data_IF_623266524240
#
_entry.id   IF_623266524240
#
_cell.length_a   1.000
_cell.length_b   1.000
_cell.length_c   1.000
_cell.angle_alpha   90.00
_cell.angle_beta   90.00
_cell.angle_gamma   90.00
#
_symmetry.space_group_name_H-M   'P 1'
#
loop_
_entity.id
_entity.type
_entity.pdbx_description
1 polymer ?
#
# COMPACT_ATOMS: atom_id res chain seq x y z
N UNK A 1 -20.70 19.63 0.99
CA UNK A 1 -19.57 20.90 0.30
C UNK A 1 -18.57 20.65 1.36
N UNK A 2 -19.05 20.90 2.86
CA UNK A 2 -17.72 21.21 3.75
C UNK A 2 -16.80 20.16 3.17
N UNK A 3 -17.41 18.58 3.19
CA UNK A 3 -16.04 17.41 3.50
C UNK A 3 -15.01 17.76 2.32
N UNK A 4 -15.68 18.14 1.29
CA UNK A 4 -14.43 18.13 0.24
C UNK A 4 -13.62 19.39 0.18
N UNK A 5 -14.04 20.56 0.70
CA UNK A 5 -13.16 21.94 0.94
C UNK A 5 -12.28 21.41 2.34
N UNK A 6 -12.79 20.49 3.39
CA UNK A 6 -11.97 19.71 4.33
C UNK A 6 -10.75 18.93 3.52
N UNK A 7 -10.97 18.29 2.33
CA UNK A 7 -9.97 17.03 1.91
C UNK A 7 -9.27 18.12 0.88
N UNK A 8 -9.72 18.87 0.52
CA UNK A 8 -8.47 19.87 -0.57
C UNK A 8 -7.67 20.61 0.09
N UNK A 9 -8.40 20.93 1.25
CA UNK A 9 -7.15 21.80 2.63
C UNK A 9 -6.29 20.94 3.13
N UNK A 10 -6.29 19.79 3.44
CA UNK A 10 -5.78 18.47 4.05
C UNK A 10 -4.87 18.00 2.82
N UNK A 11 -5.17 17.90 1.17
CA UNK A 11 -4.07 17.34 0.45
C UNK A 11 -3.37 18.46 0.39
N UNK A 12 -3.49 19.27 0.70
CA UNK A 12 -2.64 20.93 0.48
C UNK A 12 -1.85 20.89 1.50
N UNK A 13 -2.42 20.60 2.78
CA UNK A 13 -1.56 20.94 3.94
C UNK A 13 -0.55 19.48 3.80
N UNK A 14 -1.01 18.13 3.73
CA UNK A 14 0.18 17.05 3.59
C UNK A 14 0.90 17.61 2.67
N UNK A 15 0.89 18.04 1.23
CA UNK A 15 1.31 18.75 0.12
C UNK A 15 2.79 19.05 0.76
N UNK A 16 2.78 19.94 1.64
CA UNK A 16 3.00 20.78 2.45
C UNK A 16 4.38 20.64 4.08
N UNK A 17 4.29 18.97 4.15
CA UNK A 17 4.45 18.69 4.81
C UNK A 17 5.76 18.16 4.33
N UNK A 18 7.10 17.98 5.08
CA UNK A 18 8.39 17.87 4.78
C UNK A 18 8.68 16.27 4.81
N UNK A 19 7.63 15.51 5.51
CA UNK A 19 7.90 13.97 5.12
C UNK A 19 7.16 13.83 4.17
N UNK A 20 6.38 14.19 3.20
CA UNK A 20 6.29 13.87 1.96
C UNK A 20 7.30 13.95 0.77
N UNK A 21 7.57 15.22 0.92
CA UNK A 21 9.04 15.70 0.27
C UNK A 21 9.82 14.30 0.25
N UNK A 22 10.15 13.90 1.82
CA UNK A 22 11.17 12.82 2.25
C UNK A 22 10.65 11.58 1.37
N UNK A 23 9.76 10.94 1.44
CA UNK A 23 9.09 9.52 0.77
C UNK A 23 9.26 9.99 -0.59
N UNK A 24 8.84 10.56 -1.18
CA UNK A 24 9.00 11.27 -2.51
C UNK A 24 10.62 11.72 -3.10
N UNK A 25 11.73 11.69 -2.53
CA UNK A 25 12.96 11.86 -2.68
C UNK A 25 13.61 9.98 -2.49
N UNK A 26 13.20 9.47 -1.17
CA UNK A 26 13.14 7.88 -1.33
C UNK A 26 12.66 7.50 -2.41
N UNK A 27 11.31 8.05 -2.91
CA UNK A 27 11.02 7.24 -4.04
C UNK A 27 11.65 7.77 -5.25
N UNK A 28 12.00 8.50 -5.72
CA UNK A 28 13.00 8.82 -6.73
C UNK A 28 14.05 7.91 -6.77
N UNK A 29 14.83 8.17 -5.37
CA UNK A 29 16.43 7.06 -5.25
C UNK A 29 15.80 6.35 -5.57
N UNK A 30 14.82 5.43 -5.04
CA UNK A 30 14.81 4.18 -5.51
C UNK A 30 14.73 3.71 -6.89
N UNK A 31 13.50 4.97 -7.47
CA UNK A 31 13.48 4.60 -9.17
C UNK A 31 14.84 4.87 -9.71
N UNK A 32 15.60 5.55 -9.53
CA UNK A 32 17.10 5.83 -10.08
C UNK A 32 17.76 4.24 -9.83
N UNK A 33 17.96 4.32 -8.27
CA UNK A 33 18.85 2.59 -8.55
C UNK A 33 17.99 1.28 -8.93
N UNK A 34 16.68 1.37 -9.06
CA UNK A 34 15.88 0.39 -9.45
C UNK A 34 16.11 0.59 -11.43
N UNK A 35 16.13 1.24 -11.69
CA UNK A 35 16.50 2.05 -13.02
C UNK A 35 17.85 0.90 -13.61
N UNK A 36 18.83 1.63 -12.79
CA UNK A 36 20.69 0.93 -13.06
C UNK A 36 20.33 -0.19 -12.71
N UNK A 37 20.02 -1.00 -12.03
CA UNK A 37 20.44 -2.52 -11.48
C UNK A 37 19.11 -3.63 -12.57
N UNK A 38 17.62 -2.31 -13.05
CA UNK A 38 17.22 -3.26 -14.42
C UNK A 38 18.14 -3.41 -15.44
N UNK A 39 18.80 -2.10 -15.56
CA UNK A 39 19.21 -1.63 -17.07
C UNK A 39 20.60 -2.95 -16.93
N UNK A 40 21.14 -2.54 -15.96
CA UNK A 40 22.60 -3.41 -16.14
C UNK A 40 22.39 -5.29 -15.88
N UNK A 41 21.39 -5.39 -15.42
CA UNK A 41 20.78 -6.99 -15.74
C UNK A 41 20.45 -7.10 -16.62
N UNK A 42 19.54 -6.56 -17.62
CA UNK A 42 18.93 -6.35 -18.82
C UNK A 42 20.09 -6.68 -19.82
N UNK A 43 20.95 -5.81 -19.91
CA UNK A 43 22.72 -5.69 -20.39
C UNK A 43 22.76 -6.83 -20.52
N UNK A 44 23.42 -7.44 -19.55
CA UNK A 44 24.23 -9.06 -19.09
C UNK A 44 23.27 -10.19 -19.53
N UNK A 45 21.89 -10.18 -19.43
CA UNK A 45 21.20 -11.28 -19.83
C UNK A 45 21.33 -11.65 -21.01
N UNK A 46 20.82 -10.43 -21.84
CA UNK A 46 20.71 -9.78 -23.55
C UNK A 46 22.16 -10.26 -24.28
N UNK A 47 22.95 -9.72 -23.24
CA UNK A 47 24.29 -10.72 -23.84
C UNK A 47 24.78 -12.30 -23.72
N UNK A 48 24.49 -12.85 -22.80
CA UNK A 48 24.66 -14.12 -22.37
C UNK A 48 23.35 -15.13 -23.13
N UNK A 49 22.19 -14.35 -23.49
CA UNK A 49 20.66 -15.46 -23.53
C UNK A 49 20.60 -15.51 -25.04
N UNK A 50 21.67 -15.71 -25.96
CA UNK A 50 21.55 -16.07 -27.45
C UNK A 50 21.08 -17.99 -27.85
N UNK A 51 20.17 -17.97 -26.95
CA UNK A 51 19.00 -19.14 -26.66
C UNK A 51 18.12 -19.32 -25.83
N UNK A 52 18.00 -18.45 -24.50
CA UNK A 52 17.27 -19.16 -23.14
C UNK A 52 16.07 -17.74 -23.29
N UNK A 53 15.22 -17.36 -24.39
CA UNK A 53 14.28 -16.00 -24.35
C UNK A 53 13.10 -16.78 -23.00
N UNK A 54 13.18 -17.75 -22.74
CA UNK A 54 12.03 -18.19 -21.16
C UNK A 54 12.55 -17.73 -20.37
N UNK A 55 13.96 -17.82 -19.68
CA UNK A 55 14.21 -17.42 -18.78
C UNK A 55 14.56 -16.16 -18.47
N UNK A 56 14.33 -15.36 -19.67
CA UNK A 56 14.76 -13.63 -19.71
C UNK A 56 13.31 -13.04 -19.46
N UNK A 57 12.42 -13.64 -19.61
CA UNK A 57 11.03 -13.27 -19.08
C UNK A 57 10.90 -13.64 -17.64
N UNK A 58 11.33 -14.48 -17.32
CA UNK A 58 11.14 -14.71 -16.02
C UNK A 58 12.35 -14.24 -14.85
N UNK A 59 13.09 -14.39 -15.26
CA UNK A 59 13.57 -12.72 -14.36
C UNK A 59 13.22 -11.30 -14.54
N UNK A 60 12.88 -11.10 -15.81
CA UNK A 60 12.55 -9.93 -16.01
C UNK A 60 11.50 -9.45 -15.15
N UNK A 61 10.35 -10.70 -14.60
CA UNK A 61 9.13 -10.27 -13.93
C UNK A 61 9.24 -10.27 -12.73
N UNK A 62 9.88 -10.95 -11.93
CA UNK A 62 10.72 -11.38 -10.80
C UNK A 62 11.21 -9.80 -10.16
N UNK A 63 12.15 -9.34 -11.07
CA UNK A 63 12.78 -7.91 -11.18
C UNK A 63 11.48 -6.65 -11.18
N UNK A 64 10.76 -6.59 -11.21
CA UNK A 64 9.27 -6.06 -11.51
C UNK A 64 8.39 -6.40 -10.46
N UNK A 65 7.83 -7.27 -9.89
CA UNK A 65 7.64 -7.68 -8.91
C UNK A 65 8.19 -6.94 -7.87
N UNK A 66 9.20 -7.32 -7.64
CA UNK A 66 10.36 -6.86 -6.51
C UNK A 66 10.24 -5.65 -6.18
N UNK A 67 10.72 -4.80 -7.57
CA UNK A 67 10.17 -3.10 -7.24
C UNK A 67 8.91 -3.11 -7.07
N UNK A 68 7.75 -3.44 -7.62
CA UNK A 68 6.31 -3.34 -6.91
C UNK A 68 6.63 -3.12 -5.69
N UNK A 69 6.73 -4.26 -4.94
CA UNK A 69 6.99 -5.07 -3.98
C UNK A 69 7.63 -3.89 -2.81
N UNK A 70 8.91 -2.46 -3.62
CA UNK A 70 9.08 -1.90 -2.24
C UNK A 70 8.17 -0.75 -2.71
N UNK A 71 7.82 -0.43 -3.79
CA UNK A 71 7.09 0.42 -3.75
C UNK A 71 5.48 0.53 -2.87
N UNK A 72 4.69 -0.90 -3.27
CA UNK A 72 3.88 -0.93 -1.90
C UNK A 72 4.42 -0.69 -0.51
N UNK A 73 5.20 -1.08 -0.32
CA UNK A 73 6.15 -0.86 1.54
C UNK A 73 6.59 0.98 1.11
N UNK A 74 6.98 1.69 0.43
CA UNK A 74 7.05 2.98 0.30
C UNK A 74 5.71 3.59 0.35
N UNK A 75 4.26 2.76 0.04
CA UNK A 75 3.08 4.10 0.03
C UNK A 75 2.75 3.30 1.36
N UNK A 76 3.12 1.85 2.12
CA UNK A 76 2.37 2.02 3.27
C UNK A 76 3.24 2.60 4.54
N UNK A 77 4.06 3.02 4.42
CA UNK A 77 5.17 3.99 4.85
C UNK A 77 4.69 5.33 5.21
N UNK A 78 4.47 5.45 3.71
CA UNK A 78 3.35 6.94 3.54
C UNK A 78 2.26 7.14 4.10
N UNK A 79 1.59 6.10 4.00
CA UNK A 79 0.02 6.38 4.41
C UNK A 79 0.17 6.15 5.97
N UNK A 80 1.14 5.92 6.69
CA UNK A 80 0.77 6.05 8.29
C UNK A 80 1.89 7.13 8.34
N UNK A 81 3.10 7.84 7.71
CA UNK A 81 3.71 9.03 7.87
C UNK A 81 2.81 10.15 8.04
N UNK A 82 1.79 10.39 6.98
CA UNK A 82 1.10 11.46 6.26
C UNK A 82 -0.50 11.50 7.54
N UNK A 83 -0.79 10.16 7.75
CA UNK A 83 -2.18 9.98 8.71
C UNK A 83 -1.92 9.85 10.48
N UNK A 84 -0.91 9.50 10.56
CA UNK A 84 -0.76 9.42 12.36
C UNK A 84 -1.42 10.80 13.28
N UNK A 85 -0.16 11.74 12.63
CA UNK A 85 -0.53 12.77 13.52
C UNK A 85 -1.70 14.02 13.04
N UNK A 86 -2.61 13.72 12.16
CA UNK A 86 -3.35 14.16 11.21
C UNK A 86 -5.04 14.01 12.23
N UNK A 87 -4.97 13.41 13.32
CA UNK A 87 -6.12 13.19 14.05
C UNK A 87 -5.63 13.62 15.21
N UNK A 88 -4.52 12.78 15.54
CA UNK A 88 -4.02 12.47 16.73
C UNK A 88 -2.96 13.77 17.28
N UNK A 89 -2.75 14.46 16.55
CA UNK A 89 -1.59 15.55 16.75
C UNK A 89 -2.79 16.80 17.13
N UNK A 90 -3.65 16.97 16.10
CA UNK A 90 -4.69 18.07 16.60
C UNK A 90 -5.33 18.11 17.51
N UNK A 91 -5.82 16.72 18.19
CA UNK A 91 -6.08 17.22 18.99
C UNK A 91 -5.25 17.50 20.58
N UNK A 92 -4.35 16.69 20.19
CA UNK A 92 -3.06 17.15 21.42
C UNK A 92 -2.88 18.50 21.73
N UNK A 93 -3.19 19.34 20.62
CA UNK A 93 -2.37 20.86 20.00
C UNK A 93 -3.92 21.62 20.21
N UNK A 94 -4.93 21.33 20.62
CA UNK A 94 -6.24 21.93 20.86
C UNK A 94 -6.66 22.61 19.48
N UNK A 95 -6.13 22.47 17.92
CA UNK A 95 -6.17 22.79 16.99
C UNK A 95 -7.50 22.36 16.60
N UNK A 96 -7.94 21.36 16.87
CA UNK A 96 -9.31 21.08 16.62
C UNK A 96 -10.76 21.78 17.56
N UNK A 97 -9.93 22.47 18.81
CA UNK A 97 -11.01 23.09 18.90
C UNK A 97 -11.47 24.55 18.40
N UNK A 98 -10.91 25.24 17.42
CA UNK A 98 -10.60 26.44 16.45
C UNK A 98 -11.64 25.84 15.62
N UNK A 99 -11.64 24.66 14.65
CA UNK A 99 -12.57 23.70 13.89
C UNK A 99 -14.02 23.74 14.43
N UNK A 100 -14.09 22.96 15.40
CA UNK A 100 -15.49 22.82 15.81
C UNK A 100 -16.44 24.05 16.40
N UNK A 101 -15.38 25.14 16.68
CA UNK A 101 -16.69 26.58 16.28
C UNK A 101 -17.33 26.37 15.24
N UNK A 102 -16.75 26.32 14.26
CA UNK A 102 -17.61 26.40 12.91
C UNK A 102 -18.58 25.77 12.82
N UNK A 103 -19.89 25.68 12.07
CA UNK A 103 -20.88 25.18 12.21
C UNK A 103 -20.67 23.39 11.05
N UNK A 104 -20.00 22.65 11.42
CA UNK A 104 -19.34 21.78 10.66
C UNK A 104 -19.72 20.54 11.72
N UNK A 105 -20.59 19.35 10.97
CA UNK A 105 -20.66 18.50 11.43
C UNK A 105 -19.34 17.84 11.62
N UNK A 106 -19.03 16.75 13.21
CA UNK A 106 -17.44 15.88 13.52
C UNK A 106 -17.16 15.16 12.35
N UNK A 107 -18.12 14.32 12.18
CA UNK A 107 -17.86 13.30 11.33
C UNK A 107 -17.52 13.83 9.62
N UNK A 108 -17.51 15.25 9.01
CA UNK A 108 -17.31 15.93 8.18
C UNK A 108 -15.77 16.28 7.99
N UNK A 109 -15.42 16.52 9.11
CA UNK A 109 -13.88 16.77 9.37
C UNK A 109 -12.55 15.37 9.24
N UNK A 110 -13.47 13.79 10.29
CA UNK A 110 -12.19 12.80 9.90
C UNK A 110 -12.31 12.38 8.55
N UNK A 111 -13.74 12.51 7.68
CA UNK A 111 -14.25 11.87 6.19
C UNK A 111 -13.43 12.91 5.43
N UNK A 112 -13.38 14.12 5.37
CA UNK A 112 -12.53 15.02 4.49
C UNK A 112 -11.26 14.64 4.68
N UNK A 113 -10.66 14.87 6.19
CA UNK A 113 -9.33 14.66 5.77
C UNK A 113 -8.42 12.67 5.21
N UNK A 114 -9.69 12.07 5.88
CA UNK A 114 -9.79 11.11 5.06
C UNK A 114 -9.34 10.56 3.30
N UNK A 115 -10.42 11.51 3.12
CA UNK A 115 -10.62 11.70 1.28
C UNK A 115 -9.24 12.52 0.94
N UNK A 116 -8.42 13.55 1.61
CA UNK A 116 -7.85 13.90 1.30
C UNK A 116 -6.36 13.57 0.94
N UNK A 117 -6.22 12.75 2.37
CA UNK A 117 -5.27 11.62 2.31
C UNK A 117 -5.06 10.63 1.63
N UNK A 118 -6.22 9.66 1.34
CA UNK A 118 -6.55 8.66 0.20
C UNK A 118 -6.11 9.44 -0.59
N UNK A 119 -6.77 10.88 -1.42
CA UNK A 119 -6.52 11.23 -2.59
C UNK A 119 -4.74 11.36 -3.03
N UNK A 120 -4.36 11.88 -2.28
CA UNK A 120 -2.70 11.93 -2.26
C UNK A 120 -1.84 10.74 -2.19
N UNK A 121 -2.27 9.87 -0.88
CA UNK A 121 -1.71 8.67 -1.47
C UNK A 121 -1.50 7.97 -2.66
N UNK A 122 -3.03 7.67 -3.33
CA UNK A 122 -3.39 7.41 -4.68
C UNK A 122 -2.41 7.80 -5.74
N UNK A 123 -2.63 9.30 -5.98
CA UNK A 123 -1.59 9.97 -6.62
C UNK A 123 -0.14 9.73 -6.63
N UNK A 124 0.25 9.45 -5.64
CA UNK A 124 1.32 8.67 -5.13
C UNK A 124 1.98 7.54 -5.63
N UNK A 125 0.99 6.63 -5.36
CA UNK A 125 1.30 5.21 -5.63
C UNK A 125 1.46 5.03 -7.00
N UNK A 126 -0.02 5.43 -7.93
CA UNK A 126 -0.13 5.70 -9.23
C UNK A 126 1.42 6.00 -9.86
N UNK A 127 1.43 7.30 -9.05
CA UNK A 127 2.91 8.03 -10.08
C UNK A 127 4.24 7.28 -10.01
N UNK A 128 4.30 6.59 -8.98
CA UNK A 128 5.79 5.65 -8.96
C UNK A 128 5.49 4.95 -9.65
N UNK A 129 4.27 4.12 -9.25
CA UNK A 129 4.07 2.40 -10.23
C UNK A 129 4.12 2.74 -11.91
N UNK A 130 3.59 3.71 -12.04
CA UNK A 130 3.61 3.80 -13.81
C UNK A 130 5.11 4.88 -13.81
N UNK A 131 5.80 5.09 -13.10
CA UNK A 131 7.37 5.43 -13.20
C UNK A 131 8.01 4.37 -13.66
N UNK A 132 7.85 3.67 -12.38
CA UNK A 132 8.49 2.50 -12.44
C UNK A 132 8.35 1.33 -13.78
N UNK A 133 7.17 1.41 -14.28
CA UNK A 133 6.78 0.56 -15.38
C UNK A 133 7.65 1.03 -16.48
N UNK A 134 7.28 2.08 -16.75
CA UNK A 134 7.88 3.31 -17.59
C UNK A 134 9.20 2.62 -18.00
N UNK A 135 9.82 2.96 -17.24
CA UNK A 135 11.32 2.54 -17.03
C UNK A 135 11.37 1.07 -17.72
N UNK A 136 10.97 0.13 -17.07
CA UNK A 136 10.70 -1.16 -17.30
C UNK A 136 10.50 -1.33 -18.95
N UNK A 137 9.25 -1.03 -19.66
CA UNK A 137 9.04 -0.57 -20.72
C UNK A 137 10.47 0.05 -21.90
N UNK A 138 11.11 1.19 -20.91
CA UNK A 138 12.01 1.73 -22.21
C UNK A 138 12.95 1.14 -22.29
N UNK A 139 13.53 0.48 -21.15
CA UNK A 139 14.59 -0.43 -21.29
C UNK A 139 14.58 -2.33 -22.36
N UNK A 140 12.96 -2.54 -21.65
CA UNK A 140 12.91 -3.64 -22.49
C UNK A 140 11.92 -4.35 -23.14
N UNK A 141 11.14 -2.93 -23.61
CA UNK A 141 10.01 -3.33 -24.06
C UNK A 141 8.78 -3.87 -22.92
N UNK A 142 9.23 -4.78 -22.36
CA UNK A 142 8.09 -5.69 -21.67
C UNK A 142 6.39 -4.92 -20.85
N UNK A 143 5.72 -5.30 -21.42
CA UNK A 143 4.69 -4.36 -20.67
C UNK A 143 4.21 -5.56 -19.83
N UNK A 144 3.70 -4.92 -18.55
CA UNK A 144 3.05 -5.75 -17.53
C UNK A 144 1.54 -6.15 -17.56
N UNK A 145 1.61 -7.81 -17.35
CA UNK A 145 0.24 -7.55 -17.64
C UNK A 145 -1.00 -7.33 -16.49
N UNK A 146 -1.85 -7.35 -16.70
CA UNK A 146 -3.04 -6.14 -15.79
C UNK A 146 -2.59 -5.32 -15.12
N UNK A 147 -1.54 -4.22 -15.60
CA UNK A 147 -0.83 -3.46 -14.77
C UNK A 147 -2.13 -2.21 -13.83
N UNK A 148 -3.17 -2.18 -14.58
CA UNK A 148 -3.96 -1.26 -13.96
C UNK A 148 -4.75 -1.56 -12.88
N UNK A 149 -5.11 -3.56 -12.87
CA UNK A 149 -5.93 -3.67 -11.35
C UNK A 149 -4.68 -3.90 -10.40
N UNK A 150 -3.35 -4.15 -11.34
CA UNK A 150 -2.34 -4.65 -9.68
C UNK A 150 -2.15 -3.57 -9.35
N UNK A 151 -1.62 -2.24 -9.72
CA UNK A 151 -1.88 -0.79 -9.37
C UNK A 151 -2.88 -0.45 -8.23
N UNK A 152 -4.34 -0.87 -8.54
CA UNK A 152 -5.61 -0.50 -7.92
C UNK A 152 -5.22 -1.58 -6.82
N UNK A 153 -4.86 -2.63 -6.47
CA UNK A 153 -5.02 -3.30 -5.50
C UNK A 153 -3.68 -2.69 -5.02
N UNK A 154 -2.88 -2.07 -5.29
CA UNK A 154 -1.39 -1.76 -4.29
C UNK A 154 -1.96 -0.35 -3.41
N UNK A 155 -2.98 0.26 -4.37
CA UNK A 155 -3.83 1.39 -3.80
C UNK A 155 -4.69 1.21 -2.52
N UNK A 156 -5.02 0.16 -2.76
CA UNK A 156 -6.08 -0.15 -1.68
C UNK A 156 -5.37 -0.99 -0.45
N UNK A 157 -4.48 -1.69 -0.99
CA UNK A 157 -3.22 -1.94 0.43
C UNK A 157 -2.88 -0.59 1.20
N UNK A 158 -2.60 0.06 0.57
CA UNK A 158 -2.09 1.32 1.22
C UNK A 158 -3.23 2.06 2.16
N UNK A 159 -4.61 2.30 1.47
CA UNK A 159 -5.44 2.59 2.13
C UNK A 159 -6.34 1.75 3.46
N UNK A 160 -5.96 0.50 3.06
CA UNK A 160 -6.03 -0.65 4.34
C UNK A 160 -5.15 0.10 5.62
N UNK A 161 -3.98 1.02 5.71
CA UNK A 161 -3.07 1.01 6.43
C UNK A 161 -3.33 2.88 6.83
N UNK A 162 -3.47 3.28 5.96
CA UNK A 162 -4.22 4.87 6.05
C UNK A 162 -5.37 4.83 6.94
N UNK A 163 -6.65 4.03 6.61
CA UNK A 163 -7.91 3.39 7.69
C UNK A 163 -7.67 3.44 8.90
N UNK A 164 -6.54 2.57 9.30
CA UNK A 164 -6.71 1.65 10.37
C UNK A 164 -5.53 2.81 11.24
N UNK A 165 -4.56 3.78 10.28
CA UNK A 165 -3.96 5.02 11.19
C UNK A 165 -5.07 5.65 11.71
N UNK A 166 -5.97 6.21 10.79
CA UNK A 166 -6.86 7.24 11.12
C UNK A 166 -7.89 6.61 12.67
N UNK A 167 -8.23 5.57 12.06
CA UNK A 167 -8.73 4.80 13.37
C UNK A 167 -8.15 4.69 14.44
N UNK A 168 -6.83 4.68 14.71
CA UNK A 168 -6.10 4.81 15.64
C UNK A 168 -5.94 6.01 16.43
N UNK A 169 -5.50 7.05 15.47
CA UNK A 169 -5.61 8.30 16.10
C UNK A 169 -6.89 8.77 16.57
N UNK A 170 -8.00 7.91 16.63
CA UNK A 170 -9.31 8.60 17.21
C UNK A 170 -9.08 8.55 18.78
N UNK A 171 -8.47 7.79 18.99
CA UNK A 171 -8.39 7.16 20.68
C UNK A 171 -6.38 7.61 21.07
N UNK A 172 -5.72 6.83 20.45
CA UNK A 172 -4.15 7.07 20.42
C UNK A 172 -3.57 8.52 20.50
N UNK A 173 -2.81 8.71 21.33
CA UNK A 173 -1.54 9.46 20.85
C UNK A 173 -1.09 9.01 19.78
N UNK A 174 -0.11 9.93 19.12
CA UNK A 174 0.36 10.16 17.46
C UNK A 174 1.16 8.94 17.68
N UNK A 175 2.08 8.80 18.88
CA UNK A 175 2.99 8.14 18.58
C UNK A 175 2.75 6.64 18.96
N UNK A 176 1.57 6.42 19.85
CA UNK A 176 0.84 4.90 20.03
C UNK A 176 0.50 4.64 18.90
N UNK A 177 -0.31 5.47 18.05
CA UNK A 177 -1.05 5.09 17.09
C UNK A 177 -0.31 4.60 15.91
N UNK A 178 1.50 5.30 16.15
CA UNK A 178 2.08 4.96 15.03
C UNK A 178 2.69 3.62 15.20
N UNK A 179 3.45 3.21 16.04
CA UNK A 179 3.81 2.16 16.82
C UNK A 179 2.68 0.67 16.38
N UNK A 180 1.28 1.29 16.79
CA UNK A 180 0.25 0.28 16.79
C UNK A 180 0.39 -0.28 15.10
N UNK A 181 0.46 0.75 14.28
CA UNK A 181 -0.28 0.41 13.11
C UNK A 181 1.01 0.06 12.53
N UNK A 182 2.31 0.15 12.78
CA UNK A 182 3.02 -0.37 12.08
C UNK A 182 3.41 -1.84 12.95
N UNK A 183 2.96 -2.24 13.93
CA UNK A 183 3.25 -3.39 14.08
C UNK A 183 1.73 -4.68 13.86
N UNK A 184 0.80 -3.48 12.80
CA UNK A 184 -0.10 -4.88 12.62
C UNK A 184 0.28 -4.93 11.27
N UNK A 185 1.09 -4.10 10.43
CA UNK A 185 1.57 -4.00 9.36
C UNK A 185 2.61 -4.83 9.75
N UNK A 186 3.39 -5.02 10.62
CA UNK A 186 4.42 -6.30 10.79
C UNK A 186 3.67 -7.68 10.60
N UNK A 187 2.90 -7.64 12.28
CA UNK A 187 2.24 -8.89 11.81
C UNK A 187 1.83 -9.48 10.46
N UNK A 188 0.95 -8.89 9.76
CA UNK A 188 0.45 -8.85 8.41
C UNK A 188 1.89 -9.38 7.70
N UNK A 189 3.00 -8.40 7.39
CA UNK A 189 3.93 -8.86 6.51
C UNK A 189 4.51 -10.26 6.84
N UNK A 190 4.68 -10.65 8.30
CA UNK A 190 5.59 -12.01 8.84
C UNK A 190 4.74 -12.99 8.37
N UNK A 191 3.34 -12.50 9.22
CA UNK A 191 2.16 -14.09 8.60
C UNK A 191 2.14 -14.08 6.48
N UNK A 192 2.27 -13.30 6.16
CA UNK A 192 2.21 -13.68 4.51
C UNK A 192 3.05 -14.20 4.34
N UNK A 193 4.74 -14.15 5.02
CA UNK A 193 5.45 -14.91 4.67
C UNK A 193 5.66 -16.10 5.03
N UNK A 194 4.92 -16.46 6.15
CA UNK A 194 4.54 -17.95 7.11
C UNK A 194 4.06 -18.52 6.18
N UNK A 195 2.58 -17.75 4.90
CA UNK A 195 1.72 -18.44 4.71
C UNK A 195 2.33 -18.81 3.30
N UNK A 196 3.18 -18.31 2.44
CA UNK A 196 3.53 -18.46 1.57
C UNK A 196 4.74 -19.42 1.78
N UNK A 197 5.80 -19.59 3.02
CA UNK A 197 6.67 -21.01 3.15
C UNK A 197 5.91 -22.38 3.46
N UNK A 198 4.70 -21.76 4.07
CA UNK A 198 3.99 -22.88 4.61
C UNK A 198 3.36 -23.69 3.19
N UNK A 199 2.76 -22.91 2.23
CA UNK A 199 2.31 -23.31 1.24
C UNK A 199 3.37 -23.96 0.21
N UNK A 200 4.33 -24.03 0.37
CA UNK A 200 5.83 -24.56 -0.53
C UNK A 200 6.07 -25.48 0.27
N UNK A 201 6.40 -25.81 1.34
CA UNK A 201 6.65 -26.72 2.48
C UNK A 201 5.23 -27.96 2.63
N UNK A 202 3.97 -27.32 1.72
CA UNK A 202 2.50 -28.18 2.23
C UNK A 202 2.50 -28.11 3.60
N UNK A 203 2.45 -27.15 4.55
CA UNK A 203 1.91 -26.80 5.70
C UNK A 203 0.69 -26.34 5.98
N UNK A 204 -0.22 -26.63 6.35
CA UNK A 204 -1.83 -26.39 6.02
C UNK A 204 -2.02 -25.97 7.17
N UNK A 205 -1.20 -25.89 8.43
CA UNK A 205 -1.58 -25.28 9.72
C UNK A 205 -0.90 -23.93 9.48
N UNK A 206 0.36 -23.57 8.51
CA UNK A 206 1.03 -22.58 8.21
C UNK A 206 -0.12 -21.68 7.53
N UNK A 207 -0.27 -21.98 6.54
CA UNK A 207 -1.15 -21.10 5.19
C UNK A 207 -2.36 -20.69 6.49
N UNK A 208 -3.04 -21.26 7.08
CA UNK A 208 -4.01 -21.29 7.85
C UNK A 208 -3.97 -20.11 8.77
N UNK A 209 -2.73 -20.25 9.90
CA UNK A 209 -2.18 -19.36 10.21
C UNK A 209 -2.17 -17.39 9.63
N UNK A 210 -1.93 -17.86 8.41
CA UNK A 210 -1.49 -16.62 7.29
C UNK A 210 -2.93 -16.03 6.92
N UNK A 211 -3.59 -16.70 6.60
CA UNK A 211 -4.95 -16.44 6.02
C UNK A 211 -6.14 -15.80 7.38
N UNK A 212 -5.72 -16.50 8.64
CA UNK A 212 -6.58 -15.39 9.42
C UNK A 212 -5.77 -14.36 9.91
N UNK A 213 -4.42 -14.20 9.83
CA UNK A 213 -3.92 -12.95 9.98
C UNK A 213 -4.28 -12.03 9.05
N UNK A 214 -4.27 -12.37 7.39
CA UNK A 214 -4.81 -11.55 6.64
C UNK A 214 -6.15 -11.26 6.39
N UNK A 215 -7.29 -11.73 7.24
CA UNK A 215 -8.17 -10.98 7.89
C UNK A 215 -8.20 -10.19 8.85
N UNK A 216 -7.36 -10.32 9.70
CA UNK A 216 -7.30 -8.78 10.23
C UNK A 216 -6.71 -7.71 9.72
N UNK A 217 -5.58 -7.61 9.13
CA UNK A 217 -5.20 -6.60 8.37
C UNK A 217 -4.75 -7.09 6.30
N UNK A 218 -5.78 -6.81 5.63
CA UNK A 218 -6.26 -7.51 4.67
C UNK A 218 -5.30 -6.56 2.91
N UNK A 219 -4.12 -5.78 3.99
CA UNK A 219 -3.03 -5.09 3.05
C UNK A 219 -2.55 -5.86 2.34
N UNK A 220 -1.51 -7.29 2.81
CA UNK A 220 -0.57 -7.62 2.72
C UNK A 220 -1.40 -8.99 1.66
N UNK A 221 -2.55 -9.22 1.51
CA UNK A 221 -3.78 -10.02 0.73
C UNK A 221 -3.22 -9.02 -0.98
N UNK A 222 -4.36 -7.92 -0.92
CA UNK A 222 -4.26 -6.98 -1.50
C UNK A 222 -2.71 -7.09 -2.57
N UNK A 223 -1.65 -7.17 -1.97
CA UNK A 223 -0.60 -7.07 -2.50
C UNK A 223 -0.17 -8.48 -3.50
N UNK A 224 -0.57 -9.69 -2.35
CA UNK A 224 -0.54 -10.79 -2.91
C UNK A 224 -1.32 -11.34 -4.31
N UNK A 225 -2.36 -10.49 -4.39
CA UNK A 225 -3.44 -10.42 -5.54
C UNK A 225 -2.53 -9.64 -6.51
N UNK A 226 -2.46 -8.76 -6.54
CA UNK A 226 -1.72 -7.80 -7.23
C UNK A 226 -0.35 -8.46 -8.03
N UNK A 227 0.34 -9.22 -6.98
CA UNK A 227 1.72 -9.98 -7.63
C UNK A 227 1.04 -11.13 -8.41
N UNK A 228 0.15 -11.29 -8.14
CA UNK A 228 -0.42 -12.89 -9.01
C UNK A 228 -1.14 -12.13 -10.04
N UNK A 229 -2.06 -11.28 -10.35
CA UNK A 229 -2.10 -10.52 -11.65
C UNK A 229 -0.98 -10.09 -12.59
N UNK A 230 -0.42 -9.06 -11.98
CA UNK A 230 0.44 -8.62 -13.09
C UNK A 230 1.92 -10.06 -13.48
N UNK A 231 1.68 -11.27 -12.99
CA UNK A 231 2.60 -12.41 -13.80
C UNK A 231 1.55 -12.79 -14.98
N UNK A 232 2.38 -13.33 -15.99
CA UNK A 232 2.38 -13.83 -17.13
C UNK A 232 2.10 -15.01 -16.65
N UNK A 233 1.09 -15.57 -17.41
CA UNK A 233 0.60 -17.22 -16.83
C UNK A 233 1.44 -17.92 -17.25
N UNK A 234 2.53 -17.96 -17.77
CA UNK A 234 3.60 -19.19 -17.95
C UNK A 234 4.15 -18.87 -17.09
N UNK A 235 4.75 -17.77 -16.38
CA UNK A 235 5.47 -17.61 -15.19
C UNK A 235 4.91 -18.00 -13.53
N UNK A 236 3.58 -17.78 -13.56
CA UNK A 236 2.75 -18.71 -12.53
C UNK A 236 3.31 -19.90 -12.53
N UNK A 237 2.76 -20.74 -13.72
CA UNK A 237 3.16 -22.42 -13.77
C UNK A 237 4.22 -23.10 -13.29
N UNK A 238 5.44 -22.29 -13.69
CA UNK A 238 6.60 -22.88 -12.89
C UNK A 238 6.76 -22.61 -11.70
N UNK A 239 6.14 -21.73 -10.67
CA UNK A 239 5.81 -21.54 -9.51
C UNK A 239 7.00 -21.25 -8.09
N UNK A 240 8.25 -20.81 -9.14
CA UNK A 240 9.56 -20.45 -8.96
C UNK A 240 9.40 -18.88 -7.84
N UNK A 241 8.53 -18.00 -8.57
CA UNK A 241 8.88 -16.49 -8.02
C UNK A 241 8.79 -16.75 -6.35
N UNK A 242 9.37 -16.16 -5.50
CA UNK A 242 9.48 -16.42 -4.30
C UNK A 242 8.09 -15.00 -4.01
N UNK A 243 8.54 -14.20 -4.70
CA UNK A 243 7.20 -12.62 -4.54
C UNK A 243 5.55 -12.96 -5.38
N UNK A 244 5.69 -14.01 -5.69
CA UNK A 244 4.20 -14.74 -6.20
C UNK A 244 3.76 -15.99 -5.07
N UNK A 245 2.04 -15.30 -5.09
CA UNK A 245 1.97 -16.47 -3.69
C UNK A 245 1.17 -17.72 -4.85
N UNK A 246 1.44 -18.57 -4.71
CA UNK A 246 0.84 -19.75 -4.60
C UNK A 246 -0.84 -19.96 -4.15
N UNK A 247 -0.92 -19.11 -3.40
CA UNK A 247 -2.13 -19.16 -2.91
C UNK A 247 -2.75 -17.88 -3.44
N UNK A 248 -3.09 -17.24 -4.34
CA UNK A 248 -3.68 -16.36 -4.38
C UNK A 248 -5.21 -15.92 -4.07
N UNK A 249 -5.19 -14.71 -3.65
CA UNK A 249 -6.20 -13.95 -2.44
C UNK A 249 -7.51 -14.14 -3.87
N UNK A 250 -8.90 -14.33 -3.79
CA UNK A 250 -10.04 -14.33 -4.86
C UNK A 250 -10.55 -13.30 -4.52
N UNK A 251 -11.49 -12.84 -5.65
CA UNK A 251 -12.30 -11.53 -5.91
C UNK A 251 -12.96 -11.18 -4.66
N UNK A 252 -13.62 -12.43 -3.56
CA UNK A 252 -14.32 -11.85 -2.43
C UNK A 252 -13.39 -11.29 -1.36
N UNK A 253 -12.49 -12.11 -1.29
CA UNK A 253 -11.19 -11.11 -0.43
C UNK A 253 -11.02 -9.28 -0.88
N UNK A 254 -11.15 -9.44 -1.92
CA UNK A 254 -10.96 -7.68 -2.52
C UNK A 254 -12.68 -7.25 -2.05
N UNK A 255 -13.51 -7.67 -2.13
CA UNK A 255 -14.65 -6.73 -1.65
C UNK A 255 -14.91 -7.07 -0.15
N UNK A 256 -14.46 -7.98 0.64
CA UNK A 256 -14.04 -7.64 2.11
C UNK A 256 -12.91 -7.01 2.55
N UNK A 257 -11.91 -6.46 1.57
CA UNK A 257 -10.75 -5.84 1.70
C UNK A 257 -11.64 -4.19 1.95
N UNK A 258 -12.36 -4.13 0.78
CA UNK A 258 -13.22 -2.62 0.80
C UNK A 258 -14.64 -2.81 1.62
N UNK A 259 -15.21 -3.80 2.13
CA UNK A 259 -16.32 -3.50 3.36
C UNK A 259 -15.75 -3.22 4.29
N UNK A 260 -14.16 -3.81 4.47
CA UNK A 260 -13.31 -3.59 5.77
C UNK A 260 -12.65 -1.97 6.17
N UNK A 261 -12.45 -1.49 4.66
CA UNK A 261 -11.90 0.23 4.81
C UNK A 261 -13.66 0.83 5.42
N UNK A 262 -14.43 0.38 4.88
CA UNK A 262 -15.85 1.04 4.96
C UNK A 262 -16.20 0.79 6.24
N UNK A 263 -15.93 -0.68 7.23
CA UNK A 263 -16.54 -0.64 8.36
C UNK A 263 -15.61 0.38 9.21
N UNK A 264 -13.95 0.33 9.04
CA UNK A 264 -13.10 0.61 10.01
C UNK A 264 -13.01 2.26 9.79
N UNK A 265 -13.80 2.74 8.54
CA UNK A 265 -13.63 4.08 8.58
C UNK A 265 -15.55 4.61 9.26
N UNK A 266 -15.98 4.01 8.95
CA UNK A 266 -17.41 4.36 9.68
C UNK A 266 -16.80 4.04 11.63
N UNK A 267 -16.51 3.00 11.92
CA UNK A 267 -16.35 2.83 13.42
C UNK A 267 -14.94 4.48 13.56
N UNK A 268 -14.34 4.79 13.14
CA UNK A 268 -13.59 5.85 13.06
C UNK A 268 -14.63 7.02 13.50
N UNK A 269 -15.03 7.40 12.40
CA UNK A 269 -15.97 8.48 12.60
C UNK A 269 -17.65 8.32 13.92
N UNK A 270 -17.87 7.39 14.21
CA UNK A 270 -18.45 7.52 15.34
C UNK A 270 -18.07 7.62 16.61
N UNK A 271 -16.73 6.99 16.81
CA UNK A 271 -15.69 7.31 17.96
C UNK A 271 -15.29 8.54 17.83
N UNK A 272 -14.95 9.08 17.22
CA UNK A 272 -15.21 10.54 16.84
C UNK A 272 -15.51 11.51 17.25
N UNK A 273 -17.16 11.05 16.81
CA UNK A 273 -18.32 11.94 17.48
C UNK A 273 -18.97 11.96 18.76
N UNK A 274 -18.27 10.75 19.34
CA UNK A 274 -18.34 10.28 20.64
C UNK A 274 -17.53 10.91 21.79
N UNK A 275 -16.63 11.92 21.35
CA UNK A 275 -15.12 12.33 22.19
C UNK A 275 -15.71 13.61 22.25
N UNK A 276 -15.33 13.79 23.76
CA UNK A 276 -15.85 14.98 24.59
C UNK A 276 -14.20 16.17 23.90
N UNK A 277 -14.54 17.22 23.54
CA UNK A 277 -13.47 17.94 22.81
C UNK A 277 -13.59 19.20 23.55
#
# INVERSE_FOLDING_TARGET
>A
MSALIIARLTFLEARRRWLFWVVGLLGLAFLILYGLGFFFTYRDFSRQAAGLSSMFFEVGNMLVLMGLYVINFLGIVLAVLISVDTIAGEVTSGTIQTIVTKPLRRWQVVFGKWLGLATMLSVFLVSISAAMMGIVWLISRYVVPNAVQGVALIVLSGLVMLTLSILGGTRLSTLANGVVVFMLYGLAFIAGWIEQIGAFVRNATAVDIGIFVSLLVPGEAMWKRAAYLMQPPFVRDLGVNPFASSSAPNDAMVAYTIGYIILTLGIALRLFQRRDL
#
